data_IF_662006378446
#
_entry.id   IF_662006378446
#
_cell.length_a   1.000
_cell.length_b   1.000
_cell.length_c   1.000
_cell.angle_alpha   90.00
_cell.angle_beta   90.00
_cell.angle_gamma   90.00
#
_symmetry.space_group_name_H-M   'P 1'
#
loop_
_entity.id
_entity.type
_entity.pdbx_description
1 polymer ?
#
# COMPACT_ATOMS: atom_id res chain seq x y z
N UNK A 1 -4.20 1.97 -18.83
CA UNK A 1 -3.86 1.03 -17.37
C UNK A 1 -4.50 1.77 -16.43
N UNK A 2 -5.43 1.78 -15.16
CA UNK A 2 -6.10 2.47 -14.17
C UNK A 2 -5.59 1.91 -12.86
N UNK A 3 -4.54 2.45 -12.44
CA UNK A 3 -3.96 2.61 -11.09
C UNK A 3 -5.38 2.89 -10.21
N UNK A 4 -6.27 2.62 -8.91
CA UNK A 4 -6.76 2.67 -8.14
C UNK A 4 -6.05 2.87 -6.52
N UNK A 5 -5.45 3.77 -5.87
CA UNK A 5 -4.84 3.72 -4.77
C UNK A 5 -5.99 3.93 -3.77
N UNK A 6 -5.83 3.23 -2.87
CA UNK A 6 -7.50 3.77 -1.41
C UNK A 6 -6.11 3.68 -0.29
N UNK A 7 -6.69 4.73 0.26
CA UNK A 7 -6.02 5.19 1.80
C UNK A 7 -7.09 4.32 2.79
N UNK A 8 -6.69 3.26 3.70
CA UNK A 8 -7.92 2.25 4.59
C UNK A 8 -7.48 2.89 5.80
N UNK A 9 -7.81 3.06 6.94
CA UNK A 9 -7.24 2.67 8.21
C UNK A 9 -7.73 1.32 9.03
N UNK A 10 -6.65 0.84 9.70
CA UNK A 10 -7.22 -0.40 9.75
C UNK A 10 -6.37 -0.51 11.60
N UNK A 11 -7.39 -1.00 12.24
CA UNK A 11 -6.61 -0.70 14.13
C UNK A 11 -6.33 -2.15 14.55
N UNK A 12 -5.28 -2.09 14.32
CA UNK A 12 -4.15 -2.87 14.63
C UNK A 12 -4.08 -3.82 16.01
N UNK A 13 -4.58 -4.89 16.12
CA UNK A 13 -5.12 -5.45 17.25
C UNK A 13 -3.80 -5.96 18.06
N UNK A 14 -2.91 -5.75 17.72
CA UNK A 14 -1.42 -5.66 18.63
C UNK A 14 -0.64 -4.71 19.39
N UNK A 15 -1.65 -3.70 19.11
CA UNK A 15 -1.19 -2.56 19.58
C UNK A 15 -2.26 -1.26 20.10
N UNK A 16 -3.56 -1.76 20.06
CA UNK A 16 -4.91 -1.32 19.91
C UNK A 16 -4.99 0.42 19.52
N UNK A 17 -3.73 0.70 18.22
CA UNK A 17 -4.13 2.00 17.79
C UNK A 17 -4.54 1.70 16.30
N UNK A 18 -5.45 2.99 15.56
CA UNK A 18 -5.50 3.16 14.21
C UNK A 18 -4.60 3.74 13.70
N UNK A 19 -4.10 2.85 12.57
CA UNK A 19 -2.97 3.06 12.02
C UNK A 19 -3.67 3.68 10.46
N UNK A 20 -2.89 4.33 9.72
CA UNK A 20 -3.32 4.70 8.08
C UNK A 20 -2.59 3.47 7.79
N UNK A 21 -3.03 2.43 6.48
CA UNK A 21 -2.43 1.50 6.03
C UNK A 21 -2.71 2.13 4.06
N UNK A 22 -1.93 1.54 3.34
CA UNK A 22 -2.05 1.80 1.90
C UNK A 22 -2.46 0.73 1.28
N UNK A 23 -3.10 0.75 0.11
CA UNK A 23 -2.88 -0.53 -0.71
C UNK A 23 -3.16 -0.01 -1.92
N UNK A 24 -2.13 -0.79 -2.96
CA UNK A 24 -2.56 -0.31 -4.88
C UNK A 24 -3.12 -1.80 -5.09
N UNK A 25 -4.17 -1.73 -5.55
CA UNK A 25 -4.81 -2.67 -7.02
C UNK A 25 -3.73 -2.29 -8.10
N UNK A 26 -3.54 -3.38 -8.76
CA UNK A 26 -2.51 -3.50 -9.91
C UNK A 26 -3.26 -4.22 -10.70
N UNK A 27 -3.84 -4.26 -11.72
CA UNK A 27 -4.30 -5.26 -12.98
C UNK A 27 -3.21 -5.57 -13.87
N UNK A 28 -3.15 -7.25 -13.94
CA UNK A 28 -2.38 -7.69 -14.61
C UNK A 28 -3.18 -8.70 -15.85
N UNK A 29 -2.42 -9.28 -16.76
CA UNK A 29 -3.31 -9.93 -17.80
C UNK A 29 -3.73 -11.13 -16.82
N UNK A 30 -3.24 -11.95 -16.04
CA UNK A 30 -3.45 -13.20 -15.40
C UNK A 30 -5.07 -12.43 -13.99
N UNK A 31 -4.90 -11.46 -13.95
CA UNK A 31 -5.91 -10.56 -12.91
C UNK A 31 -5.55 -9.78 -11.85
N UNK A 32 -6.13 -8.56 -10.94
CA UNK A 32 -5.77 -8.00 -10.24
C UNK A 32 -4.97 -8.41 -9.30
N UNK A 33 -3.82 -8.05 -8.74
CA UNK A 33 -3.17 -8.35 -7.80
C UNK A 33 -3.13 -7.05 -6.99
N UNK A 34 -3.34 -7.16 -5.68
CA UNK A 34 -3.30 -6.61 -4.13
C UNK A 34 -1.85 -6.07 -3.64
N UNK A 35 -1.63 -5.10 -3.23
CA UNK A 35 0.21 -5.01 -2.89
C UNK A 35 -0.28 -4.21 -1.58
N UNK A 36 0.12 -4.57 -0.35
CA UNK A 36 -0.40 -4.03 0.92
C UNK A 36 0.71 -3.39 1.46
N UNK A 37 0.92 -2.14 1.60
CA UNK A 37 2.31 -1.48 2.37
C UNK A 37 1.75 -1.38 4.51
N UNK A 38 2.27 -2.34 4.52
CA UNK A 38 1.73 -1.93 6.01
C UNK A 38 3.43 -1.87 7.33
N UNK A 39 3.11 -0.54 7.98
CA UNK A 39 4.64 -0.75 8.84
C UNK A 39 4.25 -1.71 10.32
N UNK A 40 4.88 -1.47 11.25
CA UNK A 40 4.38 -2.00 12.76
C UNK A 40 2.92 -1.21 13.06
N UNK A 41 3.52 0.00 13.23
CA UNK A 41 2.62 1.39 13.95
C UNK A 41 2.80 2.21 12.44
N UNK A 42 2.18 3.65 13.13
CA UNK A 42 2.52 4.88 11.34
C UNK A 42 3.65 5.62 10.89
N UNK A 43 4.84 5.44 11.95
CA UNK A 43 6.23 6.41 11.82
C UNK A 43 7.14 4.79 10.79
N UNK A 44 7.10 4.00 11.05
CA UNK A 44 7.43 2.66 10.08
C UNK A 44 6.81 2.98 8.81
N UNK A 45 5.25 3.07 8.90
CA UNK A 45 4.56 3.11 7.80
C UNK A 45 4.98 4.43 6.93
N UNK A 46 5.37 5.68 7.20
CA UNK A 46 5.28 6.72 6.87
C UNK A 46 6.76 7.08 6.53
N UNK A 47 7.73 6.25 6.87
CA UNK A 47 9.48 5.81 6.72
C UNK A 47 9.23 5.23 5.68
N UNK A 48 8.82 4.02 4.91
CA UNK A 48 8.42 2.90 4.04
C UNK A 48 7.66 3.75 2.84
N UNK A 49 7.16 4.71 2.98
CA UNK A 49 6.27 5.37 1.99
C UNK A 49 7.21 6.07 0.92
N UNK A 50 8.25 6.83 0.99
CA UNK A 50 8.84 8.03 -0.49
C UNK A 50 9.11 5.93 -1.15
N UNK A 51 9.85 5.14 -0.81
CA UNK A 51 10.30 3.77 -1.73
C UNK A 51 9.14 3.46 -2.51
N UNK A 52 8.26 3.46 -1.82
CA UNK A 52 6.49 2.73 -2.10
C UNK A 52 6.26 3.73 -3.59
N UNK A 53 5.91 4.97 -3.50
CA UNK A 53 5.71 5.79 -3.99
C UNK A 53 6.58 5.80 -5.21
N UNK A 54 8.28 5.48 -5.34
CA UNK A 54 9.02 5.40 -6.38
C UNK A 54 8.65 4.20 -7.02
N UNK A 55 8.56 3.18 -6.28
CA UNK A 55 8.12 1.67 -6.95
C UNK A 55 6.41 1.86 -7.47
N UNK A 56 6.07 2.82 -7.16
CA UNK A 56 4.29 2.87 -8.22
C UNK A 56 4.71 3.50 -9.29
N UNK A 57 5.12 4.60 -9.30
CA UNK A 57 5.62 5.14 -10.43
C UNK A 57 6.61 4.73 -11.73
N UNK A 58 7.45 3.65 -11.00
CA UNK A 58 8.34 2.44 -12.14
C UNK A 58 7.10 1.40 -12.31
N UNK A 59 6.28 1.40 -11.99
CA UNK A 59 5.68 0.03 -12.17
C UNK A 59 5.05 0.42 -13.20
N UNK A 60 5.90 -0.11 -14.73
CA UNK A 60 4.76 -0.91 -15.92
C UNK A 60 4.12 -1.97 -15.97
N UNK A 61 3.38 -1.72 -16.44
CA UNK A 61 2.75 -3.31 -16.37
C UNK A 61 2.94 -3.82 -18.23
N UNK A 62 4.01 -5.00 -18.20
CA UNK A 62 4.01 -5.27 -19.68
C UNK A 62 3.15 -5.86 -20.32
#
# INVERSE_FOLDING_TARGET
>A
MTFRGRLLRHTSKLLEETKKETALAVSTPDGPVVLHLGGMDMEEHEAMRPAYELARQTLELA
#
